data_IF_041990075185
#
_entry.id   IF_041990075185
#
_cell.length_a   1.000
_cell.length_b   1.000
_cell.length_c   1.000
_cell.angle_alpha   90.00
_cell.angle_beta   90.00
_cell.angle_gamma   90.00
#
_symmetry.space_group_name_H-M   'P 1'
#
loop_
_entity.id
_entity.type
_entity.pdbx_description
1 polymer ?
2 non-polymer ?
3 non-polymer ?
4 water ?
#
# COMPACT_ATOMS: atom_id res chain seq x y z
N UNK A 1 7.40 -5.81 5.99
CA UNK A 1 8.64 -5.14 5.49
C UNK A 1 9.86 -5.88 6.02
N UNK A 2 10.72 -6.28 5.11
CA UNK A 2 11.97 -6.94 5.46
C UNK A 2 13.07 -5.88 5.47
N UNK A 3 13.95 -5.97 6.47
CA UNK A 3 15.07 -5.08 6.56
C UNK A 3 14.74 -3.68 7.01
N UNK A 4 13.57 -3.49 7.61
CA UNK A 4 13.18 -2.17 8.06
C UNK A 4 13.38 -1.97 9.56
N UNK A 5 12.74 -0.92 10.07
CA UNK A 5 12.83 -0.58 11.48
C UNK A 5 11.44 -0.17 11.97
N UNK A 6 11.24 -0.15 13.29
CA UNK A 6 9.97 0.29 13.84
C UNK A 6 9.77 1.76 13.47
N UNK A 7 8.57 2.09 13.02
CA UNK A 7 8.25 3.47 12.75
C UNK A 7 8.00 4.16 14.11
N UNK A 8 8.11 5.49 14.11
CA UNK A 8 7.77 6.25 15.32
C UNK A 8 6.24 6.32 15.33
N UNK A 9 5.64 6.42 16.52
CA UNK A 9 4.19 6.50 16.58
C UNK A 9 3.75 7.77 15.83
N UNK A 10 2.78 7.61 14.94
CA UNK A 10 2.26 8.74 14.19
C UNK A 10 3.12 9.26 13.04
N UNK A 11 4.18 8.53 12.71
CA UNK A 11 5.08 8.96 11.65
C UNK A 11 4.49 8.86 10.23
N UNK A 12 3.55 7.94 10.03
CA UNK A 12 2.92 7.71 8.71
C UNK A 12 1.42 7.73 8.97
N UNK A 13 0.86 8.92 9.24
CA UNK A 13 -0.56 9.06 9.55
C UNK A 13 -1.57 8.73 8.48
N UNK A 14 -1.07 8.46 7.27
CA UNK A 14 -1.92 8.05 6.15
C UNK A 14 -1.97 6.52 6.04
N UNK A 15 -1.13 5.82 6.80
CA UNK A 15 -1.11 4.34 6.71
C UNK A 15 -2.29 3.75 7.43
N UNK A 16 -2.99 2.82 6.77
CA UNK A 16 -4.17 2.19 7.32
C UNK A 16 -4.02 0.68 7.33
N UNK A 17 -4.62 0.03 8.32
CA UNK A 17 -4.63 -1.43 8.41
C UNK A 17 -6.04 -1.96 8.10
N UNK A 18 -6.15 -2.89 7.16
CA UNK A 18 -7.44 -3.48 6.82
C UNK A 18 -7.52 -4.89 7.35
N UNK A 19 -8.51 -5.14 8.19
CA UNK A 19 -8.74 -6.46 8.78
C UNK A 19 -9.99 -7.09 8.20
N UNK A 20 -9.90 -8.37 7.88
CA UNK A 20 -11.08 -9.12 7.39
C UNK A 20 -11.64 -9.75 8.67
N UNK A 21 -12.95 -9.70 8.87
CA UNK A 21 -13.53 -10.17 10.13
C UNK A 21 -13.17 -11.59 10.52
N UNK A 22 -12.54 -11.73 11.68
CA UNK A 22 -12.12 -13.03 12.16
C UNK A 22 -10.80 -13.50 11.59
N UNK A 23 -10.14 -12.66 10.81
CA UNK A 23 -8.87 -13.04 10.21
C UNK A 23 -7.69 -12.17 10.53
N UNK A 24 -7.92 -11.04 11.18
CA UNK A 24 -6.81 -10.15 11.46
C UNK A 24 -6.43 -9.29 10.27
N UNK A 25 -5.28 -8.65 10.41
CA UNK A 25 -4.73 -7.78 9.39
C UNK A 25 -4.43 -8.57 8.12
N UNK A 26 -4.96 -8.10 7.00
CA UNK A 26 -4.77 -8.75 5.70
C UNK A 26 -3.94 -7.85 4.77
N UNK A 27 -4.26 -6.55 4.73
CA UNK A 27 -3.49 -5.67 3.85
C UNK A 27 -3.53 -4.25 4.35
N UNK A 28 -2.74 -3.42 3.69
CA UNK A 28 -2.68 -2.01 4.02
C UNK A 28 -3.50 -1.19 3.04
N UNK A 29 -3.57 0.09 3.34
CA UNK A 29 -4.25 1.06 2.49
C UNK A 29 -3.72 2.44 2.87
N UNK A 30 -4.08 3.45 2.11
CA UNK A 30 -3.65 4.82 2.42
C UNK A 30 -4.85 5.74 2.42
N UNK A 31 -4.88 6.67 3.37
CA UNK A 31 -5.95 7.64 3.46
C UNK A 31 -5.68 8.78 2.46
N UNK A 32 -6.65 9.09 1.60
CA UNK A 32 -6.45 10.16 0.64
C UNK A 32 -7.44 11.33 0.80
N UNK A 33 -8.49 11.14 1.60
CA UNK A 33 -9.49 12.19 1.84
C UNK A 33 -10.28 11.70 3.07
N UNK A 34 -11.25 12.48 3.55
CA UNK A 34 -11.99 11.99 4.72
C UNK A 34 -12.76 10.71 4.49
N UNK A 35 -13.13 10.47 3.24
CA UNK A 35 -13.98 9.34 2.92
C UNK A 35 -13.41 8.21 2.10
N UNK A 36 -12.17 8.36 1.66
CA UNK A 36 -11.58 7.40 0.75
C UNK A 36 -10.16 6.93 1.06
N UNK A 37 -9.95 5.65 0.76
CA UNK A 37 -8.64 5.02 0.87
C UNK A 37 -8.25 4.42 -0.48
N UNK A 38 -6.95 4.36 -0.72
CA UNK A 38 -6.41 3.67 -1.88
C UNK A 38 -5.77 2.38 -1.39
N UNK A 39 -5.98 1.28 -2.11
CA UNK A 39 -5.39 0.00 -1.71
C UNK A 39 -5.12 -0.83 -2.98
N UNK A 40 -4.85 -2.12 -2.83
CA UNK A 40 -4.59 -3.01 -3.98
C UNK A 40 -5.79 -3.87 -4.28
N UNK A 41 -6.17 -3.94 -5.55
CA UNK A 41 -7.32 -4.76 -5.94
C UNK A 41 -7.17 -6.24 -5.57
N UNK A 42 -5.95 -6.77 -5.59
CA UNK A 42 -5.80 -8.20 -5.35
C UNK A 42 -6.16 -8.62 -3.93
N UNK A 43 -6.28 -7.66 -3.01
CA UNK A 43 -6.63 -7.99 -1.62
C UNK A 43 -8.11 -8.28 -1.43
N UNK A 44 -8.92 -7.93 -2.43
CA UNK A 44 -10.37 -8.03 -2.30
C UNK A 44 -11.00 -9.03 -3.25
N UNK A 45 -10.32 -10.14 -3.47
CA UNK A 45 -10.78 -11.21 -4.36
C UNK A 45 -11.28 -12.39 -3.53
N UNK A 46 -12.50 -12.83 -3.80
CA UNK A 46 -13.09 -13.96 -3.08
C UNK A 46 -12.31 -15.24 -3.23
N UNK A 47 -12.35 -16.09 -2.22
CA UNK A 47 -11.77 -17.42 -2.36
C UNK A 47 -12.88 -18.34 -1.85
N UNK A 48 -12.74 -19.66 -2.01
CA UNK A 48 -13.80 -20.57 -1.60
C UNK A 48 -14.29 -20.48 -0.17
N UNK A 49 -13.45 -20.00 0.75
CA UNK A 49 -13.90 -19.93 2.12
C UNK A 49 -14.18 -18.55 2.68
N UNK A 50 -13.93 -17.49 1.91
CA UNK A 50 -14.17 -16.13 2.42
C UNK A 50 -14.39 -15.12 1.29
N UNK A 51 -15.41 -14.28 1.45
CA UNK A 51 -15.75 -13.29 0.44
C UNK A 51 -15.00 -11.97 0.67
N UNK A 52 -13.73 -11.95 0.32
CA UNK A 52 -12.93 -10.73 0.49
C UNK A 52 -13.45 -9.56 -0.34
N UNK A 53 -14.26 -9.82 -1.37
CA UNK A 53 -14.80 -8.74 -2.19
C UNK A 53 -15.99 -8.00 -1.57
N UNK A 54 -16.52 -8.52 -0.47
CA UNK A 54 -17.70 -7.95 0.18
C UNK A 54 -17.24 -6.87 1.17
N UNK A 55 -17.57 -5.59 0.92
CA UNK A 55 -17.15 -4.51 1.82
C UNK A 55 -17.53 -4.70 3.28
N UNK A 56 -18.64 -5.41 3.52
CA UNK A 56 -19.10 -5.59 4.90
C UNK A 56 -18.24 -6.54 5.72
N UNK A 57 -17.28 -7.21 5.08
CA UNK A 57 -16.39 -8.15 5.79
C UNK A 57 -15.13 -7.49 6.31
N UNK A 58 -15.03 -6.18 6.17
CA UNK A 58 -13.80 -5.46 6.52
C UNK A 58 -13.91 -4.41 7.61
N UNK A 59 -12.77 -4.13 8.22
CA UNK A 59 -12.64 -3.04 9.19
C UNK A 59 -11.33 -2.34 8.89
N UNK A 60 -11.36 -1.02 8.81
CA UNK A 60 -10.14 -0.23 8.59
C UNK A 60 -9.76 0.43 9.90
N UNK A 61 -8.48 0.34 10.26
CA UNK A 61 -7.98 1.01 11.44
C UNK A 61 -7.04 2.14 10.99
N UNK A 62 -7.39 3.37 11.33
CA UNK A 62 -6.61 4.56 11.01
C UNK A 62 -5.91 5.01 12.30
N UNK A 63 -4.72 5.56 12.17
CA UNK A 63 -3.98 6.01 13.34
C UNK A 63 -3.41 4.86 14.16
N UNK A 64 -3.33 3.68 13.58
CA UNK A 64 -2.81 2.51 14.26
C UNK A 64 -1.29 2.46 14.28
N UNK A 65 -0.73 1.96 15.37
CA UNK A 65 0.70 1.79 15.48
C UNK A 65 1.04 0.31 15.73
N UNK A 66 0.40 -0.27 16.76
CA UNK A 66 0.65 -1.64 17.20
C UNK A 66 -0.63 -2.46 17.04
N UNK A 67 -0.52 -3.57 16.28
CA UNK A 67 -1.66 -4.45 16.03
C UNK A 67 -2.28 -5.04 17.31
N UNK A 68 -1.48 -5.08 18.39
CA UNK A 68 -1.99 -5.60 19.66
C UNK A 68 -2.67 -4.51 20.50
N UNK A 69 -2.68 -3.27 20.01
CA UNK A 69 -3.28 -2.15 20.75
C UNK A 69 -4.16 -1.34 19.80
N UNK A 70 -5.20 -2.02 19.29
CA UNK A 70 -6.08 -1.39 18.32
C UNK A 70 -7.10 -0.44 18.89
N UNK A 71 -7.17 -0.38 20.22
CA UNK A 71 -8.09 0.53 20.90
C UNK A 71 -7.33 1.66 21.59
N UNK A 72 -6.06 1.80 21.28
CA UNK A 72 -5.25 2.85 21.87
C UNK A 72 -5.78 4.23 21.53
N UNK A 73 -5.46 5.24 22.36
CA UNK A 73 -5.95 6.59 22.08
C UNK A 73 -5.55 7.02 20.68
N UNK A 74 -6.48 7.62 19.96
CA UNK A 74 -6.18 8.10 18.62
C UNK A 74 -6.45 7.13 17.48
N UNK A 75 -6.59 5.84 17.79
CA UNK A 75 -6.89 4.88 16.72
C UNK A 75 -8.37 5.02 16.38
N UNK A 76 -8.67 5.05 15.08
CA UNK A 76 -10.05 5.16 14.63
C UNK A 76 -10.43 3.90 13.87
N UNK A 77 -11.59 3.36 14.20
CA UNK A 77 -12.10 2.15 13.56
C UNK A 77 -13.22 2.56 12.61
N UNK A 78 -13.19 2.04 11.38
CA UNK A 78 -14.21 2.36 10.40
C UNK A 78 -14.61 1.15 9.58
N UNK A 79 -15.87 1.11 9.18
CA UNK A 79 -16.31 0.07 8.26
C UNK A 79 -16.24 0.64 6.84
N UNK A 80 -16.40 -0.25 5.86
CA UNK A 80 -16.38 0.14 4.46
C UNK A 80 -17.78 0.06 3.88
N UNK A 81 -18.09 1.02 3.01
CA UNK A 81 -19.37 1.09 2.32
C UNK A 81 -19.25 0.47 0.92
N UNK A 82 -18.06 0.56 0.30
CA UNK A 82 -17.88 0.08 -1.07
C UNK A 82 -16.40 -0.16 -1.34
N UNK A 83 -16.12 -1.08 -2.26
CA UNK A 83 -14.77 -1.37 -2.73
C UNK A 83 -14.89 -1.21 -4.25
N UNK A 84 -14.13 -0.29 -4.84
CA UNK A 84 -14.14 -0.10 -6.31
C UNK A 84 -12.79 -0.61 -6.82
N UNK A 85 -12.79 -1.81 -7.40
CA UNK A 85 -11.55 -2.37 -7.95
C UNK A 85 -11.41 -1.86 -9.36
N UNK A 86 -10.18 -1.58 -9.78
CA UNK A 86 -10.01 -1.08 -11.13
C UNK A 86 -10.63 -2.04 -12.13
N UNK A 87 -11.39 -1.51 -13.10
CA UNK A 87 -12.01 -2.42 -14.07
C UNK A 87 -11.06 -3.27 -14.90
N UNK A 88 -9.81 -2.84 -15.03
CA UNK A 88 -8.87 -3.59 -15.84
C UNK A 88 -7.98 -4.50 -15.01
N UNK A 89 -8.26 -4.61 -13.72
CA UNK A 89 -7.44 -5.50 -12.88
C UNK A 89 -7.47 -6.92 -13.40
N UNK A 90 -6.28 -7.53 -13.49
CA UNK A 90 -6.08 -8.89 -13.97
C UNK A 90 -5.53 -9.70 -12.79
N UNK A 91 -6.29 -10.67 -12.27
CA UNK A 91 -5.81 -11.45 -11.13
C UNK A 91 -4.69 -12.45 -11.43
N UNK A 92 -4.34 -12.62 -12.71
CA UNK A 92 -3.25 -13.52 -13.09
C UNK A 92 -1.95 -12.71 -13.22
N UNK A 93 -2.00 -11.59 -13.94
CA UNK A 93 -0.81 -10.75 -14.14
C UNK A 93 -0.64 -9.67 -13.08
N UNK A 94 -1.72 -9.37 -12.37
CA UNK A 94 -1.77 -8.29 -11.38
C UNK A 94 -1.66 -6.91 -12.04
N UNK A 95 -1.91 -6.83 -13.34
CA UNK A 95 -1.93 -5.53 -13.98
C UNK A 95 -3.11 -4.75 -13.35
N UNK A 96 -2.97 -3.42 -13.29
CA UNK A 96 -4.00 -2.54 -12.74
C UNK A 96 -4.40 -2.94 -11.31
N UNK A 97 -3.39 -3.21 -10.49
CA UNK A 97 -3.64 -3.64 -9.12
C UNK A 97 -3.88 -2.43 -8.20
N UNK A 98 -5.09 -1.89 -8.24
CA UNK A 98 -5.45 -0.73 -7.44
C UNK A 98 -6.95 -0.76 -7.17
N UNK A 99 -7.33 -0.31 -5.97
CA UNK A 99 -8.73 -0.25 -5.58
C UNK A 99 -8.95 0.98 -4.73
N UNK A 100 -10.20 1.44 -4.71
CA UNK A 100 -10.62 2.58 -3.89
C UNK A 100 -11.62 2.03 -2.89
N UNK A 101 -11.43 2.39 -1.63
CA UNK A 101 -12.27 1.91 -0.54
C UNK A 101 -12.98 3.11 0.05
N UNK A 102 -14.31 3.06 0.10
CA UNK A 102 -15.10 4.15 0.66
C UNK A 102 -15.44 3.86 2.12
N UNK A 103 -14.99 4.74 3.00
CA UNK A 103 -15.27 4.60 4.43
C UNK A 103 -16.76 4.84 4.66
N UNK A 104 -17.32 4.10 5.61
CA UNK A 104 -18.74 4.19 5.90
C UNK A 104 -19.06 5.50 6.64
N UNK A 105 -18.09 5.99 7.40
CA UNK A 105 -18.18 7.26 8.14
C UNK A 105 -16.82 7.94 7.91
N UNK A 106 -16.78 9.28 7.75
CA UNK A 106 -15.49 9.94 7.53
C UNK A 106 -14.46 9.81 8.63
N UNK A 107 -13.20 9.79 8.24
CA UNK A 107 -12.10 9.77 9.18
C UNK A 107 -12.07 11.16 9.81
N UNK A 108 -11.59 11.26 11.04
CA UNK A 108 -11.46 12.55 11.70
C UNK A 108 -9.98 12.89 11.67
N UNK A 109 -9.58 13.96 10.97
CA UNK A 109 -8.16 14.28 10.92
C UNK A 109 -7.61 14.64 12.30
N UNK A 110 -6.41 14.18 12.58
CA UNK A 110 -5.74 14.43 13.86
C UNK A 110 -4.24 14.31 13.65
N UNK A 111 -3.46 14.41 14.72
CA UNK A 111 -2.01 14.28 14.53
C UNK A 111 -1.67 12.85 14.06
N UNK A 112 -2.55 11.89 14.37
CA UNK A 112 -2.31 10.49 14.01
C UNK A 112 -3.02 10.03 12.74
N UNK A 113 -3.92 10.84 12.20
CA UNK A 113 -4.72 10.47 11.02
C UNK A 113 -4.69 11.66 10.07
N UNK A 114 -4.03 11.50 8.93
CA UNK A 114 -3.86 12.60 7.97
C UNK A 114 -3.70 11.98 6.60
N UNK A 115 -4.29 12.59 5.56
CA UNK A 115 -4.17 12.03 4.21
C UNK A 115 -2.79 12.25 3.59
N UNK A 116 -2.42 11.36 2.70
CA UNK A 116 -1.19 11.52 1.93
C UNK A 116 -1.55 12.34 0.68
N UNK A 117 -0.58 13.04 0.10
CA UNK A 117 -0.85 13.81 -1.12
C UNK A 117 -0.78 12.93 -2.35
N UNK A 118 -1.66 13.19 -3.30
CA UNK A 118 -1.66 12.45 -4.56
C UNK A 118 -0.89 13.22 -5.64
N UNK A 119 -0.08 12.51 -6.43
CA UNK A 119 0.67 13.17 -7.50
C UNK A 119 -0.17 13.40 -8.75
N UNK A 120 0.12 14.50 -9.44
CA UNK A 120 -0.55 14.83 -10.69
C UNK A 120 -0.16 13.76 -11.71
N UNK A 121 -1.03 13.57 -12.72
CA UNK A 121 -0.79 12.58 -13.75
C UNK A 121 0.55 12.73 -14.49
N UNK A 122 1.03 13.96 -14.62
CA UNK A 122 2.28 14.20 -15.33
C UNK A 122 3.55 14.05 -14.48
N UNK A 123 3.40 13.81 -13.18
CA UNK A 123 4.60 13.73 -12.36
C UNK A 123 5.37 12.42 -12.51
N UNK A 124 6.69 12.53 -12.65
CA UNK A 124 7.58 11.38 -12.77
C UNK A 124 8.38 11.20 -11.47
N UNK A 125 8.28 10.00 -10.88
CA UNK A 125 9.09 9.68 -9.69
C UNK A 125 10.33 9.11 -10.39
N UNK A 126 11.44 9.83 -10.37
CA UNK A 126 12.65 9.39 -11.04
C UNK A 126 13.42 8.19 -10.56
N UNK A 127 14.03 7.47 -11.50
CA UNK A 127 14.86 6.33 -11.15
C UNK A 127 15.93 6.80 -10.19
N UNK A 128 16.16 6.01 -9.15
CA UNK A 128 17.16 6.34 -8.15
C UNK A 128 16.62 7.07 -6.93
N UNK A 129 15.40 7.60 -7.00
CA UNK A 129 14.90 8.32 -5.84
C UNK A 129 14.58 7.42 -4.66
N UNK A 130 14.94 7.87 -3.47
CA UNK A 130 14.67 7.15 -2.23
C UNK A 130 13.21 7.39 -1.87
N UNK A 131 12.53 6.30 -1.54
CA UNK A 131 11.15 6.40 -1.11
C UNK A 131 10.96 5.39 0.01
N UNK A 132 9.85 5.50 0.72
CA UNK A 132 9.62 4.65 1.87
C UNK A 132 8.45 3.71 1.71
N UNK A 133 8.62 2.49 2.18
CA UNK A 133 7.52 1.53 2.21
C UNK A 133 7.24 1.27 3.69
N UNK A 134 5.97 1.12 4.03
CA UNK A 134 5.55 0.89 5.40
C UNK A 134 4.47 -0.18 5.47
N UNK A 135 4.42 -0.88 6.60
CA UNK A 135 3.38 -1.89 6.74
C UNK A 135 3.60 -2.81 7.91
N UNK A 136 2.61 -3.66 8.12
CA UNK A 136 2.62 -4.67 9.18
C UNK A 136 2.84 -6.06 8.61
N UNK A 137 3.33 -6.15 7.38
CA UNK A 137 3.56 -7.46 6.80
C UNK A 137 4.74 -8.22 7.38
N UNK A 138 4.99 -9.38 6.79
CA UNK A 138 6.09 -10.21 7.23
C UNK A 138 7.43 -9.49 7.23
N UNK A 139 8.27 -9.82 8.22
CA UNK A 139 9.58 -9.21 8.30
C UNK A 139 10.68 -10.08 7.69
N UNK A 140 10.28 -11.25 7.19
CA UNK A 140 11.17 -12.18 6.46
C UNK A 140 10.23 -12.99 5.58
N UNK A 141 10.70 -13.40 4.40
CA UNK A 141 9.84 -14.20 3.54
C UNK A 141 9.51 -15.48 4.30
N UNK A 142 8.23 -15.82 4.33
CA UNK A 142 7.79 -17.02 5.02
C UNK A 142 7.84 -16.81 6.52
N UNK A 143 8.11 -15.58 6.93
CA UNK A 143 8.22 -15.25 8.34
C UNK A 143 6.91 -14.83 9.00
N UNK A 144 6.99 -13.92 9.94
CA UNK A 144 5.79 -13.47 10.63
C UNK A 144 5.58 -11.97 10.56
N UNK A 145 4.32 -11.58 10.64
CA UNK A 145 3.94 -10.18 10.57
C UNK A 145 4.48 -9.37 11.73
N UNK A 146 4.55 -8.06 11.54
CA UNK A 146 5.05 -7.20 12.60
C UNK A 146 3.90 -6.61 13.41
N UNK A 147 4.04 -6.62 14.74
CA UNK A 147 3.01 -6.00 15.57
C UNK A 147 3.13 -4.48 15.44
N UNK A 148 4.36 -3.99 15.47
CA UNK A 148 4.63 -2.56 15.35
C UNK A 148 4.89 -2.18 13.88
N UNK A 149 4.22 -1.13 13.41
CA UNK A 149 4.38 -0.68 12.02
C UNK A 149 5.85 -0.55 11.66
N UNK A 150 6.26 -1.12 10.52
CA UNK A 150 7.64 -1.03 10.05
C UNK A 150 7.78 -0.07 8.89
N UNK A 151 8.98 0.47 8.73
CA UNK A 151 9.29 1.35 7.62
C UNK A 151 10.62 0.90 7.02
N UNK A 152 10.78 1.10 5.73
CA UNK A 152 12.01 0.76 5.04
C UNK A 152 12.26 1.70 3.89
N UNK A 153 13.52 2.08 3.66
CA UNK A 153 13.87 2.98 2.57
C UNK A 153 14.32 2.14 1.37
N UNK A 154 13.71 2.42 0.21
CA UNK A 154 14.01 1.69 -1.03
C UNK A 154 14.15 2.71 -2.18
N UNK A 155 14.68 2.30 -3.32
CA UNK A 155 14.86 3.27 -4.41
C UNK A 155 14.19 2.82 -5.70
N UNK A 156 13.69 3.80 -6.44
CA UNK A 156 13.04 3.52 -7.71
C UNK A 156 14.05 2.92 -8.67
N UNK A 157 13.66 1.85 -9.34
CA UNK A 157 14.54 1.19 -10.29
C UNK A 157 14.06 1.51 -11.71
N UNK A 158 15.03 1.65 -12.61
CA UNK A 158 14.82 1.90 -14.04
C UNK A 158 13.85 0.84 -14.60
N UNK A 159 12.85 1.25 -15.39
CA UNK A 159 11.84 0.31 -15.91
C UNK A 159 12.40 -0.79 -16.82
N UNK A 160 13.39 -0.47 -17.65
CA UNK A 160 13.97 -1.49 -18.51
C UNK A 160 14.64 -2.56 -17.64
N UNK A 161 15.35 -2.13 -16.60
CA UNK A 161 15.99 -3.06 -15.68
C UNK A 161 14.91 -3.93 -15.02
N UNK A 162 13.84 -3.29 -14.57
CA UNK A 162 12.73 -4.01 -13.94
C UNK A 162 12.17 -5.11 -14.86
N UNK A 163 11.85 -4.72 -16.09
CA UNK A 163 11.31 -5.66 -17.07
C UNK A 163 12.25 -6.85 -17.30
N UNK A 164 13.56 -6.58 -17.30
CA UNK A 164 14.52 -7.65 -17.55
C UNK A 164 14.71 -8.57 -16.33
N UNK A 165 14.48 -8.05 -15.12
CA UNK A 165 14.62 -8.86 -13.90
C UNK A 165 13.45 -9.84 -13.73
N UNK A 166 12.27 -9.44 -14.23
CA UNK A 166 11.05 -10.22 -14.12
C UNK A 166 10.42 -10.30 -15.51
N UNK A 167 11.05 -11.09 -16.41
CA UNK A 167 10.57 -11.26 -17.78
C UNK A 167 9.13 -11.67 -17.94
N UNK A 168 8.48 -10.99 -18.89
CA UNK A 168 7.08 -11.22 -19.24
C UNK A 168 6.10 -10.97 -18.11
N UNK A 169 6.51 -10.15 -17.14
CA UNK A 169 5.65 -9.91 -15.99
C UNK A 169 5.43 -8.44 -15.65
N UNK A 170 6.25 -7.54 -16.19
CA UNK A 170 6.14 -6.14 -15.83
C UNK A 170 5.43 -5.33 -16.86
N UNK A 171 4.29 -4.75 -16.49
CA UNK A 171 3.54 -3.89 -17.39
C UNK A 171 3.85 -2.43 -17.05
N UNK A 172 3.42 -1.50 -17.93
CA UNK A 172 3.68 -0.08 -17.67
C UNK A 172 2.97 0.46 -16.44
N UNK A 173 2.02 -0.30 -15.88
CA UNK A 173 1.34 0.15 -14.64
C UNK A 173 2.20 -0.17 -13.42
N UNK A 174 3.25 -0.95 -13.64
CA UNK A 174 4.09 -1.41 -12.54
C UNK A 174 5.41 -0.68 -12.46
N UNK A 175 6.00 -0.68 -11.27
CA UNK A 175 7.30 -0.07 -11.06
C UNK A 175 8.06 -0.91 -10.04
N UNK A 176 9.32 -1.20 -10.30
CA UNK A 176 10.15 -1.92 -9.33
C UNK A 176 10.79 -0.89 -8.40
N UNK A 177 10.78 -1.16 -7.09
CA UNK A 177 11.37 -0.25 -6.12
C UNK A 177 12.06 -1.13 -5.09
N UNK A 178 13.31 -0.84 -4.77
CA UNK A 178 14.05 -1.68 -3.84
C UNK A 178 15.52 -1.57 -4.19
N UNK A 179 16.23 -2.70 -4.10
CA UNK A 179 17.66 -2.75 -4.40
C UNK A 179 17.96 -4.04 -5.14
N UNK A 180 18.82 -3.99 -6.14
CA UNK A 180 19.21 -5.23 -6.81
C UNK A 180 19.91 -6.19 -5.85
N UNK A 181 20.55 -5.65 -4.81
CA UNK A 181 21.22 -6.51 -3.84
C UNK A 181 20.25 -7.10 -2.81
N UNK A 182 18.99 -6.68 -2.86
CA UNK A 182 18.00 -7.16 -1.92
C UNK A 182 18.10 -6.42 -0.59
N UNK A 183 17.76 -7.12 0.48
CA UNK A 183 17.89 -6.55 1.82
C UNK A 183 16.70 -5.84 2.44
N UNK A 184 16.12 -4.91 1.68
CA UNK A 184 14.95 -4.16 2.16
C UNK A 184 13.87 -4.35 1.10
N UNK A 185 12.68 -4.72 1.52
CA UNK A 185 11.60 -4.98 0.55
C UNK A 185 10.28 -5.09 1.31
N UNK A 186 9.17 -4.97 0.58
CA UNK A 186 7.87 -5.21 1.19
C UNK A 186 7.66 -6.74 1.17
N UNK A 187 6.64 -7.21 1.87
CA UNK A 187 6.37 -8.65 1.92
C UNK A 187 4.91 -8.90 2.23
N UNK A 188 4.53 -10.17 2.33
CA UNK A 188 3.14 -10.54 2.56
C UNK A 188 2.51 -9.71 3.68
N UNK A 189 1.35 -9.12 3.41
CA UNK A 189 0.67 -8.31 4.41
C UNK A 189 0.92 -6.81 4.25
N UNK A 190 1.94 -6.46 3.46
CA UNK A 190 2.21 -5.06 3.19
C UNK A 190 1.39 -4.60 1.97
N UNK A 191 0.87 -5.56 1.20
CA UNK A 191 0.08 -5.25 0.00
C UNK A 191 -0.98 -4.21 0.24
N UNK A 192 -1.14 -3.30 -0.72
CA UNK A 192 -2.17 -2.29 -0.58
C UNK A 192 -1.71 -1.00 0.06
N UNK A 193 -0.61 -1.08 0.81
CA UNK A 193 -0.09 0.10 1.46
C UNK A 193 0.58 1.05 0.50
N UNK A 194 0.83 2.27 0.95
CA UNK A 194 1.46 3.28 0.10
C UNK A 194 2.97 3.34 0.12
N UNK A 195 3.53 3.73 -1.02
CA UNK A 195 4.94 4.12 -1.08
C UNK A 195 4.85 5.63 -0.78
N UNK A 196 5.64 6.10 0.19
CA UNK A 196 5.69 7.50 0.58
C UNK A 196 6.97 8.16 0.03
N UNK A 197 6.83 9.25 -0.71
CA UNK A 197 7.96 9.97 -1.28
C UNK A 197 8.01 11.42 -0.78
N UNK A 198 9.16 11.79 -0.22
CA UNK A 198 9.37 13.16 0.26
C UNK A 198 9.65 14.06 -0.95
N UNK A 199 8.77 15.04 -1.15
CA UNK A 199 8.91 15.91 -2.30
C UNK A 199 9.62 17.23 -1.99
N UNK A 200 9.56 18.20 -2.91
CA UNK A 200 10.39 19.41 -2.79
C UNK A 200 10.34 20.29 -1.57
N UNK A 201 9.20 20.35 -0.89
CA UNK A 201 9.11 21.13 0.35
C UNK A 201 8.90 20.24 1.56
N UNK A 202 9.20 18.95 1.40
CA UNK A 202 9.06 18.01 2.50
C UNK A 202 7.72 17.31 2.59
N UNK A 203 6.73 17.77 1.85
CA UNK A 203 5.43 17.11 1.89
C UNK A 203 5.55 15.73 1.25
N UNK A 204 4.79 14.79 1.77
CA UNK A 204 4.84 13.43 1.28
C UNK A 204 3.73 13.10 0.30
N UNK A 205 4.15 12.52 -0.83
CA UNK A 205 3.25 12.10 -1.91
C UNK A 205 3.27 10.60 -2.06
N UNK A 206 2.13 10.06 -2.49
CA UNK A 206 2.08 8.62 -2.69
C UNK A 206 2.66 8.29 -4.06
N UNK A 207 3.67 7.43 -4.09
CA UNK A 207 4.29 7.11 -5.38
C UNK A 207 3.69 5.85 -5.96
N UNK A 208 3.19 4.98 -5.09
CA UNK A 208 2.65 3.73 -5.58
C UNK A 208 1.95 2.94 -4.52
N UNK A 209 1.50 1.74 -4.91
CA UNK A 209 0.78 0.82 -4.04
C UNK A 209 1.53 -0.51 -3.99
N UNK A 210 1.77 -1.04 -2.80
CA UNK A 210 2.47 -2.33 -2.67
C UNK A 210 1.63 -3.39 -3.41
N UNK A 211 2.25 -4.12 -4.34
CA UNK A 211 1.50 -5.09 -5.15
C UNK A 211 2.00 -6.51 -5.07
N UNK A 212 3.21 -6.82 -5.53
CA UNK A 212 3.67 -8.20 -5.48
C UNK A 212 5.19 -8.27 -5.59
N UNK A 213 5.72 -9.48 -5.44
CA UNK A 213 7.14 -9.68 -5.62
C UNK A 213 7.42 -11.16 -5.70
N UNK A 214 8.60 -11.51 -6.18
CA UNK A 214 9.05 -12.91 -6.25
C UNK A 214 9.85 -13.07 -4.95
N UNK A 215 9.25 -13.71 -3.95
CA UNK A 215 9.90 -13.81 -2.66
C UNK A 215 9.97 -12.41 -2.03
N UNK A 216 10.85 -12.21 -1.07
CA UNK A 216 11.00 -10.91 -0.44
C UNK A 216 12.46 -10.67 -0.12
N UNK A 217 12.96 -9.50 -0.52
CA UNK A 217 14.32 -9.08 -0.25
C UNK A 217 15.42 -9.89 -0.88
N UNK A 218 15.08 -10.67 -1.89
CA UNK A 218 16.09 -11.46 -2.58
C UNK A 218 16.86 -10.64 -3.61
N UNK A 219 18.11 -11.00 -3.84
CA UNK A 219 18.93 -10.35 -4.85
C UNK A 219 18.23 -10.44 -6.22
N UNK A 220 18.27 -9.35 -6.96
CA UNK A 220 17.67 -9.24 -8.30
C UNK A 220 16.15 -9.44 -8.37
N UNK A 221 15.49 -9.34 -7.23
CA UNK A 221 14.04 -9.50 -7.16
C UNK A 221 13.40 -8.39 -6.30
N UNK A 222 13.50 -7.15 -6.77
CA UNK A 222 12.90 -6.04 -6.01
C UNK A 222 11.38 -6.13 -6.07
N UNK A 223 10.71 -5.52 -5.10
CA UNK A 223 9.27 -5.52 -5.07
C UNK A 223 8.67 -4.74 -6.23
N UNK A 224 7.45 -5.12 -6.59
CA UNK A 224 6.71 -4.51 -7.68
C UNK A 224 5.53 -3.75 -7.11
N UNK A 225 5.35 -2.53 -7.60
CA UNK A 225 4.35 -1.62 -7.07
C UNK A 225 3.50 -1.03 -8.17
N UNK A 226 2.24 -0.74 -7.88
CA UNK A 226 1.38 -0.10 -8.90
C UNK A 226 1.69 1.40 -8.88
N UNK A 227 1.90 2.01 -10.05
CA UNK A 227 2.20 3.43 -10.13
C UNK A 227 0.95 4.24 -9.83
N UNK A 228 1.12 5.40 -9.23
CA UNK A 228 -0.01 6.26 -8.91
C UNK A 228 -0.39 7.37 -9.88
N UNK A 229 0.58 8.10 -10.46
CA UNK A 229 0.22 9.19 -11.39
C UNK A 229 -0.75 8.79 -12.49
N UNK A 230 -0.56 7.58 -13.01
CA UNK A 230 -1.40 7.05 -14.07
C UNK A 230 -2.87 6.98 -13.71
N UNK A 231 -3.15 6.90 -12.41
CA UNK A 231 -4.50 6.79 -11.90
C UNK A 231 -5.10 8.03 -11.31
N UNK A 232 -4.40 9.17 -11.42
CA UNK A 232 -4.93 10.38 -10.84
C UNK A 232 -6.34 10.71 -11.31
N UNK A 233 -6.57 10.62 -12.62
CA UNK A 233 -7.88 10.94 -13.19
C UNK A 233 -8.94 9.92 -12.79
N UNK A 234 -8.55 8.65 -12.77
CA UNK A 234 -9.48 7.59 -12.38
C UNK A 234 -9.91 7.81 -10.93
N UNK A 235 -8.98 8.20 -10.08
CA UNK A 235 -9.33 8.48 -8.69
C UNK A 235 -10.30 9.66 -8.63
N UNK A 236 -9.98 10.73 -9.35
CA UNK A 236 -10.86 11.90 -9.35
C UNK A 236 -12.27 11.55 -9.84
N UNK A 237 -12.34 10.81 -10.93
CA UNK A 237 -13.62 10.43 -11.52
C UNK A 237 -14.50 9.60 -10.61
N UNK A 238 -13.88 8.68 -9.87
CA UNK A 238 -14.62 7.78 -9.00
C UNK A 238 -14.86 8.24 -7.57
N UNK A 239 -14.10 9.23 -7.10
CA UNK A 239 -14.22 9.69 -5.72
C UNK A 239 -14.45 11.17 -5.52
N UNK A 240 -14.13 11.96 -6.54
CA UNK A 240 -14.25 13.41 -6.44
C UNK A 240 -12.98 14.01 -5.89
N UNK A 241 -12.07 13.16 -5.41
CA UNK A 241 -10.79 13.60 -4.84
C UNK A 241 -9.76 13.90 -5.93
#
# INVERSE_FOLDING_TARGET
VVGGTDADEGEWPWQVSLHALGQGHICGASLISPNWLVSAAHCYIDDRGFRYSDPTQWTAFLGLHDQSQRSAPGVQERRLKRIISHPFFNDFTFDYDIALLELEKPAEYSSMVRPICLPDASHVFPAGKAIWVTGWGHTQYGGTGALILQKGEIRVINQTTCENLLPQQITPRMMCVGFLSGGVDSCQGDSGGPLSSVEADGRIFQAGVVSWGDGCAQRNKPGVYTRLPLFRDWIKENTGV
#
